data_IF_007701403467
#
_entry.id   IF_007701403467
#
_cell.length_a   1.000
_cell.length_b   1.000
_cell.length_c   1.000
_cell.angle_alpha   90.00
_cell.angle_beta   90.00
_cell.angle_gamma   90.00
#
_symmetry.space_group_name_H-M   'P 1'
#
loop_
_entity.id
_entity.type
_entity.pdbx_description
1 polymer ?
#
# COMPACT_ATOMS: atom_id res chain seq x y z
N UNK A 1 -12.84 -14.26 -0.51
CA UNK A 1 -12.28 -13.99 -1.17
C UNK A 1 -11.42 -14.09 -2.25
N UNK A 2 -11.35 -14.03 -3.71
CA UNK A 2 -10.42 -14.74 -4.42
C UNK A 2 -9.60 -13.50 -5.61
N UNK A 3 -8.29 -13.89 -5.38
CA UNK A 3 -7.55 -13.12 -5.86
C UNK A 3 -6.63 -13.82 -6.85
N UNK A 4 -6.33 -13.21 -7.85
CA UNK A 4 -5.69 -13.36 -8.82
C UNK A 4 -4.38 -12.73 -9.09
N UNK A 5 -3.33 -13.30 -9.42
CA UNK A 5 -1.68 -12.96 -9.26
C UNK A 5 -0.78 -13.22 -10.37
N UNK A 6 -0.37 -12.85 -11.08
CA UNK A 6 -0.10 -12.42 -12.38
C UNK A 6 1.72 -11.79 -12.35
N UNK A 7 2.27 -12.85 -12.59
CA UNK A 7 3.55 -12.54 -12.82
C UNK A 7 4.51 -13.61 -13.25
N UNK A 8 5.63 -13.20 -14.55
CA UNK A 8 6.44 -14.78 -14.91
C UNK A 8 7.99 -14.48 -14.35
N UNK A 9 7.81 -14.42 -12.47
CA UNK A 9 8.48 -14.73 -11.90
C UNK A 9 8.12 -15.50 -10.74
N UNK A 10 8.21 -17.10 -11.24
CA UNK A 10 7.29 -18.15 -10.23
C UNK A 10 8.02 -17.91 -8.69
N UNK A 11 9.02 -17.63 -8.69
CA UNK A 11 9.76 -16.97 -6.82
C UNK A 11 8.53 -16.67 -5.98
N UNK A 12 8.57 -15.15 -6.81
CA UNK A 12 8.00 -13.64 -6.51
C UNK A 12 6.45 -14.70 -6.32
N UNK A 13 5.33 -15.34 -6.99
CA UNK A 13 4.46 -16.34 -7.16
C UNK A 13 4.46 -17.10 -5.73
N UNK A 14 5.37 -17.85 -5.22
CA UNK A 14 5.45 -18.38 -4.68
C UNK A 14 5.11 -17.96 -3.30
N UNK A 15 6.19 -17.10 -3.07
CA UNK A 15 6.45 -16.20 -1.78
C UNK A 15 4.99 -15.63 -1.42
N UNK A 16 4.39 -15.06 -2.95
CA UNK A 16 2.70 -14.69 -2.30
C UNK A 16 2.15 -15.18 -1.60
N UNK A 17 1.95 -16.82 -2.35
CA UNK A 17 0.77 -17.38 -2.18
C UNK A 17 1.34 -18.21 -0.72
N UNK A 18 2.33 -18.33 -0.68
CA UNK A 18 3.03 -18.59 0.97
C UNK A 18 2.30 -17.90 1.97
N UNK A 19 2.95 -16.30 2.05
CA UNK A 19 2.21 -15.30 2.69
C UNK A 19 0.74 -15.47 2.93
N UNK A 20 -0.17 -14.92 1.65
CA UNK A 20 -1.77 -15.32 1.69
C UNK A 20 -2.05 -16.28 1.98
N UNK A 21 -1.55 -17.57 1.91
CA UNK A 21 -2.12 -18.42 2.59
C UNK A 21 -2.51 -18.74 4.72
N UNK A 22 -0.91 -18.13 4.75
CA UNK A 22 -0.54 -17.94 6.09
C UNK A 22 -1.40 -16.71 6.83
N UNK A 23 -1.44 -15.59 6.30
CA UNK A 23 -2.50 -13.77 6.50
C UNK A 23 -3.53 -13.99 6.40
N UNK A 24 -4.06 -14.75 5.57
CA UNK A 24 -5.26 -14.37 4.59
C UNK A 24 -5.94 -15.96 4.84
N UNK A 25 -6.14 -17.23 5.62
CA UNK A 25 -6.54 -18.44 5.67
C UNK A 25 -7.70 -18.33 4.75
N UNK A 26 -9.07 -17.55 4.75
CA UNK A 26 -9.94 -17.28 4.26
C UNK A 26 -10.24 -17.37 2.69
N UNK A 27 -8.91 -16.63 2.22
CA UNK A 27 -8.63 -16.07 0.56
C UNK A 27 -8.27 -17.47 0.04
N UNK A 28 -8.88 -17.62 -1.63
CA UNK A 28 -8.36 -18.12 -2.60
C UNK A 28 -7.58 -17.71 -3.66
N UNK A 29 -6.46 -17.70 -3.76
CA UNK A 29 -5.19 -16.98 -3.99
C UNK A 29 -4.91 -18.28 -5.37
N UNK A 30 -5.05 -17.79 -6.70
CA UNK A 30 -4.55 -18.42 -8.07
C UNK A 30 -3.59 -17.70 -8.71
N UNK A 31 -2.93 -18.55 -8.61
CA UNK A 31 -1.44 -17.82 -9.67
C UNK A 31 -1.62 -17.76 -11.49
N UNK A 32 -1.16 -17.15 -12.11
CA UNK A 32 -0.76 -17.40 -13.27
C UNK A 32 0.52 -16.94 -13.86
N UNK A 33 0.96 -17.01 -15.16
CA UNK A 33 2.67 -17.27 -15.30
C UNK A 33 2.77 -16.00 -16.44
N UNK A 34 1.60 -15.96 -17.17
CA UNK A 34 1.39 -15.09 -18.22
C UNK A 34 -0.10 -14.20 -18.17
N UNK A 35 -0.40 -13.09 -19.13
CA UNK A 35 -1.27 -12.55 -19.08
C UNK A 35 -2.58 -13.44 -19.78
N UNK A 36 -2.47 -13.93 -20.94
CA UNK A 36 -3.47 -15.05 -21.83
C UNK A 36 -3.68 -16.00 -20.49
N UNK A 37 -2.72 -16.94 -19.87
CA UNK A 37 -3.53 -17.76 -18.84
C UNK A 37 -4.65 -17.09 -17.76
N UNK A 38 -4.08 -15.44 -17.17
CA UNK A 38 -4.78 -14.95 -16.20
C UNK A 38 -6.08 -14.77 -16.82
N UNK A 39 -6.19 -13.77 -18.18
CA UNK A 39 -7.94 -13.59 -18.88
C UNK A 39 -8.18 -14.94 -18.85
N UNK A 40 -7.43 -16.39 -19.41
CA UNK A 40 -8.72 -17.31 -19.11
C UNK A 40 -9.02 -18.34 -17.94
N UNK A 41 -8.34 -17.73 -17.22
CA UNK A 41 -8.81 -17.90 -15.47
C UNK A 41 -10.18 -16.73 -15.04
N UNK A 42 -10.10 -15.74 -15.25
CA UNK A 42 -11.15 -14.32 -15.17
C UNK A 42 -12.35 -14.78 -16.12
N UNK A 43 -12.03 -15.28 -17.14
CA UNK A 43 -13.07 -15.51 -17.86
C UNK A 43 -13.95 -17.02 -17.56
N UNK A 44 -13.37 -17.86 -16.59
CA UNK A 44 -13.97 -19.20 -16.03
C UNK A 44 -14.74 -18.69 -14.43
N UNK A 45 -13.93 -17.96 -13.88
CA UNK A 45 -14.72 -17.45 -12.21
C UNK A 45 -13.97 -16.24 -11.85
N UNK A 46 -15.22 -15.88 -11.21
CA UNK A 46 -15.13 -14.36 -10.59
C UNK A 46 -13.85 -14.15 -9.68
N UNK A 47 -13.54 -13.26 -9.96
CA UNK A 47 -11.78 -12.46 -8.76
C UNK A 47 -12.68 -11.09 -8.40
N UNK A 48 -12.05 -11.08 -7.26
CA UNK A 48 -12.52 -9.70 -6.49
C UNK A 48 -11.19 -8.49 -6.85
N UNK A 49 -10.24 -9.43 -7.01
CA UNK A 49 -8.85 -8.40 -7.63
C UNK A 49 -7.90 -9.51 -8.29
N UNK A 50 -7.48 -8.68 -9.21
CA UNK A 50 -6.35 -8.67 -10.11
C UNK A 50 -5.16 -8.01 -9.34
N UNK A 51 -3.72 -8.65 -9.43
CA UNK A 51 -2.52 -8.46 -8.93
C UNK A 51 -1.76 -8.88 -10.16
N UNK A 52 -1.55 -7.70 -10.96
CA UNK A 52 -0.49 -8.10 -12.78
C UNK A 52 0.89 -7.26 -12.14
N UNK A 53 1.92 -7.92 -12.69
CA UNK A 53 2.88 -7.48 -13.01
C UNK A 53 2.83 -6.97 -14.56
N UNK A 54 3.58 -5.40 -14.99
CA UNK A 54 3.16 -5.07 -16.20
C UNK A 54 4.17 -5.56 -17.08
N UNK A 55 5.25 -6.11 -17.31
CA UNK A 55 5.74 -6.67 -18.15
C UNK A 55 6.18 -8.28 -18.09
N UNK A 56 5.37 -8.55 -18.88
CA UNK A 56 5.51 -9.81 -19.01
C UNK A 56 5.62 -10.21 -20.70
N UNK A 57 6.06 -11.72 -20.94
CA UNK A 57 5.78 -12.24 -22.21
C UNK A 57 4.65 -12.26 -22.39
N UNK A 58 4.31 -12.21 -24.23
CA UNK A 58 3.16 -12.20 -25.15
C UNK A 58 1.91 -11.44 -24.89
N UNK A 59 1.45 -11.38 -23.86
CA UNK A 59 0.41 -10.67 -23.36
C UNK A 59 0.93 -9.74 -21.97
N UNK A 60 1.06 -8.75 -22.01
CA UNK A 60 1.83 -7.57 -20.92
C UNK A 60 0.58 -7.40 -20.21
N UNK A 61 0.69 -6.76 -18.70
CA UNK A 61 -0.26 -6.04 -17.87
C UNK A 61 -1.21 -4.72 -18.38
N UNK A 62 -0.71 -4.62 -19.47
CA UNK A 62 -1.66 -3.48 -19.70
C UNK A 62 -2.86 -3.74 -20.93
N UNK A 63 -2.12 -4.90 -21.48
CA UNK A 63 -3.09 -5.41 -22.68
C UNK A 63 -4.13 -6.58 -22.06
N UNK A 64 -3.76 -6.94 -20.58
CA UNK A 64 -4.54 -7.87 -20.12
C UNK A 64 -5.42 -6.80 -19.31
N UNK A 65 -5.24 -5.30 -18.91
CA UNK A 65 -6.07 -4.66 -18.07
C UNK A 65 -6.80 -4.43 -18.85
N UNK A 66 -6.60 -3.69 -20.44
CA UNK A 66 -7.68 -3.35 -21.88
C UNK A 66 -8.44 -4.62 -21.49
N UNK A 67 -8.40 -5.61 -21.77
CA UNK A 67 -9.43 -6.78 -22.29
C UNK A 67 -10.18 -6.66 -21.06
N UNK A 68 -9.37 -6.81 -19.82
CA UNK A 68 -10.52 -6.55 -18.37
C UNK A 68 -11.22 -5.60 -18.82
N UNK A 69 -10.63 -4.51 -19.01
CA UNK A 69 -11.59 -2.97 -19.03
C UNK A 69 -12.94 -3.16 -20.01
N UNK A 70 -12.51 -3.70 -21.03
CA UNK A 70 -13.81 -3.53 -22.75
C UNK A 70 -14.48 -5.14 -22.15
N UNK A 71 -14.48 -5.74 -21.21
CA UNK A 71 -15.21 -7.03 -21.15
C UNK A 71 -16.29 -7.03 -20.00
N UNK A 72 -17.48 -6.12 -20.34
CA UNK A 72 -18.57 -5.34 -19.19
C UNK A 72 -18.49 -6.65 -17.95
N UNK A 73 -18.16 -8.19 -18.05
CA UNK A 73 -17.96 -9.12 -17.09
C UNK A 73 -17.01 -8.90 -16.16
N UNK A 74 -15.91 -8.19 -16.50
CA UNK A 74 -14.73 -8.35 -15.96
C UNK A 74 -14.30 -6.80 -15.18
N UNK A 75 -15.29 -5.95 -16.39
CA UNK A 75 -14.66 -4.39 -16.09
C UNK A 75 -14.71 -3.75 -14.52
N UNK A 76 -15.99 -4.68 -13.86
CA UNK A 76 -15.49 -4.30 -12.01
C UNK A 76 -14.97 -5.15 -11.32
N UNK A 77 -13.54 -5.88 -11.89
CA UNK A 77 -12.27 -6.27 -11.21
C UNK A 77 -11.54 -5.31 -10.80
N UNK A 78 -10.85 -5.55 -9.73
CA UNK A 78 -10.06 -4.42 -9.14
C UNK A 78 -8.99 -4.72 -9.72
N UNK A 79 -8.18 -3.64 -10.38
CA UNK A 79 -7.03 -4.20 -10.95
C UNK A 79 -5.50 -3.75 -10.61
N UNK A 80 -4.87 -4.15 -9.57
CA UNK A 80 -3.77 -3.58 -9.00
C UNK A 80 -2.16 -4.24 -9.55
N UNK A 81 -1.36 -3.09 -9.93
CA UNK A 81 -0.34 -3.55 -11.11
C UNK A 81 0.95 -3.48 -9.83
N UNK A 82 2.07 -4.11 -9.96
CA UNK A 82 3.12 -4.33 -9.49
C UNK A 82 4.23 -4.13 -10.70
N UNK A 83 4.92 -3.15 -10.67
CA UNK A 83 5.78 -2.27 -11.57
C UNK A 83 7.30 -2.09 -10.99
N UNK A 84 8.48 -1.96 -11.77
CA UNK A 84 9.67 -1.42 -11.63
C UNK A 84 9.30 0.15 -11.92
N UNK A 85 10.27 0.61 -10.45
CA UNK A 85 10.67 1.89 -10.61
C UNK A 85 11.17 2.56 -11.37
N UNK A 86 11.61 2.35 -13.08
CA UNK A 86 11.75 2.62 -14.01
C UNK A 86 10.48 2.90 -14.64
N UNK A 87 9.84 2.68 -14.87
CA UNK A 87 8.48 2.62 -15.27
C UNK A 87 7.12 3.51 -15.35
N UNK A 88 7.52 4.94 -15.27
CA UNK A 88 6.74 5.85 -14.32
C UNK A 88 5.59 6.03 -15.60
N UNK A 89 6.17 5.77 -16.99
CA UNK A 89 5.29 6.18 -18.45
C UNK A 89 4.20 5.06 -18.43
N UNK A 90 4.92 3.65 -18.39
CA UNK A 90 3.26 2.65 -17.87
C UNK A 90 2.79 2.45 -16.47
N UNK A 91 3.30 3.81 -15.63
CA UNK A 91 2.02 3.54 -14.78
C UNK A 91 1.62 5.01 -15.05
N UNK A 92 1.45 5.93 -15.65
CA UNK A 92 0.49 6.85 -15.67
C UNK A 92 -0.49 6.23 -17.30
N UNK A 93 0.44 5.62 -18.08
CA UNK A 93 -1.11 5.13 -19.08
C UNK A 93 -1.86 3.94 -18.34
N UNK A 94 -1.54 3.62 -17.68
CA UNK A 94 -2.00 2.41 -16.83
C UNK A 94 -3.31 3.05 -16.13
N UNK A 95 -2.80 4.26 -14.97
CA UNK A 95 -3.88 5.14 -14.93
C UNK A 95 -5.18 5.58 -15.19
N UNK A 96 -4.52 6.44 -16.75
CA UNK A 96 -5.64 6.72 -17.48
C UNK A 96 -6.41 5.32 -18.18
N UNK A 97 -5.54 4.10 -18.13
CA UNK A 97 -6.90 2.72 -18.77
C UNK A 97 -7.22 2.61 -17.77
N UNK A 98 -7.30 3.05 -16.55
CA UNK A 98 -8.71 2.14 -15.14
C UNK A 98 -8.01 1.31 -14.08
N UNK A 99 -6.29 1.49 -14.30
CA UNK A 99 -6.22 0.33 -13.02
C UNK A 99 -6.70 1.28 -11.89
N UNK A 100 -6.56 -0.16 -10.97
CA UNK A 100 -7.08 0.74 -9.33
C UNK A 100 -6.09 1.44 -8.35
N UNK A 101 -4.67 0.58 -8.45
CA UNK A 101 -3.50 0.60 -8.02
C UNK A 101 -2.23 0.33 -8.83
N UNK A 102 -1.15 0.54 -7.82
CA UNK A 102 0.09 0.80 -8.25
C UNK A 102 1.11 -0.01 -7.10
N UNK A 103 1.55 -1.36 -7.17
CA UNK A 103 2.73 -1.25 -6.14
C UNK A 103 4.06 -1.50 -6.90
N UNK A 104 5.28 -0.55 -6.36
CA UNK A 104 6.41 -0.81 -6.79
C UNK A 104 7.50 -1.66 -6.57
N UNK A 105 7.65 -2.27 -7.32
CA UNK A 105 9.05 -3.47 -7.12
C UNK A 105 10.19 -2.84 -6.72
N UNK A 106 11.14 -3.03 -5.67
CA UNK A 106 11.04 -4.24 -4.31
C UNK A 106 9.68 -4.05 -3.36
N UNK A 107 8.59 -4.35 -3.31
CA UNK A 107 7.95 -4.06 -1.89
C UNK A 107 7.71 -5.50 -1.28
N UNK A 108 7.31 -5.62 0.49
CA UNK A 108 7.15 -6.58 1.23
C UNK A 108 5.45 -7.07 0.67
N UNK A 109 5.49 -8.08 1.14
CA UNK A 109 3.90 -8.86 0.66
C UNK A 109 2.64 -8.31 1.58
N UNK A 110 3.10 -7.89 2.61
CA UNK A 110 2.62 -6.70 3.39
C UNK A 110 1.62 -5.86 2.76
N UNK A 111 2.41 -4.72 2.05
CA UNK A 111 2.25 -3.87 1.58
C UNK A 111 1.02 -4.00 0.78
N UNK A 112 1.35 -5.03 -0.31
CA UNK A 112 0.16 -5.70 -1.45
C UNK A 112 -1.01 -6.26 -0.41
N UNK A 113 -0.77 -6.87 0.57
CA UNK A 113 -2.16 -7.07 1.06
C UNK A 113 -2.98 -6.01 1.50
N UNK A 114 -2.25 -4.94 1.96
CA UNK A 114 -2.89 -3.81 2.41
C UNK A 114 -3.34 -2.90 1.39
N UNK A 115 -2.71 -2.80 0.12
CA UNK A 115 -3.22 -2.49 -1.01
C UNK A 115 -4.39 -2.95 -1.86
N UNK A 116 -4.62 -4.17 -2.07
CA UNK A 116 -5.73 -5.11 -1.77
C UNK A 116 -6.84 -4.83 -1.43
N UNK A 117 -6.99 -4.57 0.11
CA UNK A 117 -7.74 -4.68 0.75
C UNK A 117 -8.48 -3.05 1.13
N UNK A 118 -7.08 -1.99 0.55
CA UNK A 118 -7.74 -0.34 1.04
C UNK A 118 -8.90 -0.38 -0.65
N UNK A 119 -8.14 -1.18 -1.34
CA UNK A 119 -8.86 -0.93 -3.20
C UNK A 119 -10.64 -1.69 -2.45
N UNK A 120 -10.60 -2.59 -2.45
CA UNK A 120 -11.90 -3.46 -2.38
C UNK A 120 -12.82 -2.76 -1.31
N UNK A 121 -12.17 -2.48 -0.07
CA UNK A 121 -13.04 -1.68 0.64
C UNK A 121 -13.65 -0.28 0.36
N UNK A 122 -12.81 0.05 -0.62
CA UNK A 122 -13.33 1.56 -1.28
C UNK A 122 -14.40 1.15 -1.99
N UNK A 123 -14.01 0.22 -2.67
CA UNK A 123 -15.28 -0.39 -3.88
C UNK A 123 -16.31 -0.73 -3.11
N UNK A 124 -16.59 -1.36 -1.92
CA UNK A 124 -17.32 -1.80 -1.13
C UNK A 124 -18.01 -0.72 -0.58
N UNK A 125 -17.86 0.86 -0.22
CA UNK A 125 -18.31 2.09 -0.05
C UNK A 125 -18.11 1.84 1.75
N UNK A 126 -17.69 1.01 2.05
CA UNK A 126 -17.12 1.38 3.21
C UNK A 126 -15.78 2.35 3.56
N UNK A 127 -16.48 3.14 4.59
CA UNK A 127 -15.45 4.81 4.60
C UNK A 127 -13.81 3.41 5.34
N UNK A 128 -12.86 3.55 4.05
CA UNK A 128 -11.60 3.61 4.47
C UNK A 128 -11.33 4.20 5.49
N UNK A 129 -10.81 4.09 7.08
CA UNK A 129 -9.93 4.91 7.18
C UNK A 129 -8.84 4.22 6.35
N UNK A 130 -7.73 5.01 5.53
CA UNK A 130 -6.86 4.38 4.58
C UNK A 130 -5.82 3.32 5.68
N UNK A 131 -5.60 2.30 4.88
CA UNK A 131 -4.42 1.52 5.26
C UNK A 131 -3.24 2.09 6.17
N UNK A 132 -2.94 3.49 5.47
CA UNK A 132 -2.02 4.33 5.97
C UNK A 132 -2.56 5.08 6.80
N UNK A 133 -3.34 4.82 6.86
CA UNK A 133 -4.06 5.52 8.76
C UNK A 133 -4.32 4.73 9.85
N UNK A 134 -4.81 3.39 9.42
CA UNK A 134 -4.74 2.33 10.39
C UNK A 134 -3.32 1.47 10.59
N UNK A 135 -2.06 1.71 9.81
CA UNK A 135 -1.28 1.15 9.67
C UNK A 135 0.06 2.08 10.71
N UNK A 136 -0.57 3.35 9.96
CA UNK A 136 0.17 4.61 11.07
C UNK A 136 -0.44 4.53 12.16
N UNK A 137 -1.58 4.34 12.91
CA UNK A 137 -2.00 4.40 14.39
C UNK A 137 -1.10 3.03 15.17
N UNK A 138 -1.54 2.14 14.71
CA UNK A 138 -1.46 0.49 15.46
C UNK A 138 0.20 0.44 15.39
N UNK A 139 1.17 0.44 14.14
CA UNK A 139 2.82 0.71 14.01
C UNK A 139 3.23 1.57 14.86
N UNK A 140 2.91 3.42 15.10
CA UNK A 140 3.50 3.78 15.94
C UNK A 140 3.69 3.19 17.27
N UNK A 141 1.94 3.12 17.51
CA UNK A 141 2.59 2.38 19.23
C UNK A 141 3.49 1.78 19.43
N UNK A 142 3.90 0.69 18.76
CA UNK A 142 4.60 0.08 18.40
C UNK A 142 6.11 0.43 18.66
N UNK A 143 6.38 0.97 17.40
CA UNK A 143 7.93 1.64 17.60
C UNK A 143 7.94 2.74 18.22
N UNK A 144 7.20 3.71 18.20
CA UNK A 144 7.10 4.88 19.46
C UNK A 144 6.85 4.87 20.91
N UNK A 145 7.93 5.21 21.67
CA UNK A 145 7.40 5.40 22.52
C UNK A 145 6.38 6.30 23.21
N UNK A 146 5.82 6.45 24.41
CA UNK A 146 4.79 7.33 24.84
C UNK A 146 5.14 9.10 24.93
N UNK A 147 6.63 8.71 25.04
CA UNK A 147 6.73 10.61 25.26
C UNK A 147 7.44 10.43 23.56
N UNK A 148 7.46 9.82 22.49
CA UNK A 148 7.96 10.52 21.03
C UNK A 148 6.23 10.30 20.29
N UNK A 149 5.35 9.81 20.67
CA UNK A 149 3.75 10.10 20.57
C UNK A 149 3.21 10.84 20.85
N UNK A 150 3.65 11.57 22.08
CA UNK A 150 3.21 12.76 22.73
C UNK A 150 4.00 14.33 21.60
N UNK A 151 5.23 14.39 21.68
CA UNK A 151 5.80 14.87 20.69
C UNK A 151 5.52 14.92 19.06
N UNK A 152 5.26 14.23 18.70
CA UNK A 152 4.59 13.65 17.82
C UNK A 152 3.09 14.97 17.20
N UNK A 153 2.16 14.37 18.10
CA UNK A 153 1.06 14.45 18.22
C UNK A 153 1.44 16.52 18.29
N UNK A 154 2.06 17.12 19.18
CA UNK A 154 2.42 18.62 19.16
C UNK A 154 3.14 19.12 17.95
N UNK A 155 4.03 17.98 16.65
CA UNK A 155 4.22 18.75 15.72
C UNK A 155 3.60 18.34 14.57
N UNK A 156 2.32 17.47 15.25
CA UNK A 156 0.64 17.43 14.01
C UNK A 156 0.28 18.93 14.44
N UNK A 157 -0.05 19.35 15.48
CA UNK A 157 -0.51 20.95 15.24
C UNK A 157 0.18 21.45 14.62
N UNK A 158 1.57 21.90 14.61
CA UNK A 158 1.99 22.43 13.93
C UNK A 158 3.13 23.64 15.15
N UNK A 159 2.80 23.22 16.08
CA UNK A 159 3.77 23.48 17.26
C UNK A 159 5.52 23.29 16.95
N UNK A 160 5.93 24.32 17.47
CA UNK A 160 7.62 25.07 17.07
C UNK A 160 8.15 24.26 18.77
N UNK A 161 9.45 23.70 18.69
CA UNK A 161 10.04 23.00 19.00
C UNK A 161 10.15 24.24 20.88
N UNK A 162 10.09 25.06 20.82
CA UNK A 162 9.83 25.86 22.20
C UNK A 162 8.55 26.12 22.48
N UNK A 163 7.49 25.49 21.96
CA UNK A 163 5.90 25.48 22.57
C UNK A 163 5.88 24.13 23.08
N UNK A 164 6.51 23.30 22.50
CA UNK A 164 6.55 22.28 22.74
C UNK A 164 7.24 21.79 24.28
N UNK A 165 8.59 21.90 23.98
CA UNK A 165 9.37 22.26 25.66
C UNK A 165 8.08 23.18 26.41
N UNK A 166 7.88 24.11 26.43
CA UNK A 166 6.69 24.56 27.30
C UNK A 166 5.79 24.18 28.13
N UNK A 167 5.30 23.45 26.72
CA UNK A 167 4.04 22.77 27.59
C UNK A 167 4.11 21.09 28.00
N UNK A 168 5.37 20.74 27.89
CA UNK A 168 6.09 19.31 27.98
C UNK A 168 6.67 19.27 29.71
N UNK A 169 7.26 20.50 29.92
CA UNK A 169 8.11 20.55 30.67
C UNK A 169 9.74 19.81 30.98
N UNK A 170 9.66 20.15 29.77
CA UNK A 170 11.14 19.79 29.32
C UNK A 170 12.07 20.92 28.68
N UNK A 171 13.57 20.45 28.38
CA UNK A 171 14.39 21.40 27.51
C UNK A 171 14.09 21.73 26.05
N UNK A 172 14.49 22.66 25.52
CA UNK A 172 14.14 22.71 23.97
C UNK A 172 14.88 21.48 23.22
N UNK A 173 15.94 21.31 24.04
CA UNK A 173 17.39 20.37 23.46
C UNK A 173 16.86 18.78 23.34
N UNK A 174 15.58 18.07 24.83
CA UNK A 174 15.02 17.16 24.74
C UNK A 174 14.21 17.36 23.48
N UNK A 175 13.37 18.00 23.11
CA UNK A 175 12.17 18.16 21.98
C UNK A 175 13.32 17.60 20.94
N UNK A 176 14.34 18.26 20.39
CA UNK A 176 15.03 18.11 19.76
C UNK A 176 15.68 16.75 19.47
N UNK A 177 16.12 16.04 20.28
CA UNK A 177 16.37 14.43 20.80
C UNK A 177 15.47 13.54 20.10
N UNK A 178 13.88 13.85 20.89
CA UNK A 178 13.26 13.15 20.36
C UNK A 178 12.54 13.49 18.91
N UNK A 179 12.23 14.47 18.49
CA UNK A 179 12.02 14.73 17.03
C UNK A 179 13.69 14.10 16.54
N UNK A 180 14.46 13.65 16.31
CA UNK A 180 15.60 13.12 15.52
C UNK A 180 15.77 11.65 15.53
N UNK A 181 15.04 10.89 16.98
CA UNK A 181 14.91 9.37 17.20
C UNK A 181 13.51 9.53 16.19
N UNK A 182 12.78 10.02 16.53
CA UNK A 182 11.14 9.84 15.28
C UNK A 182 12.07 9.77 13.93
N UNK A 183 12.65 10.63 13.95
CA UNK A 183 12.88 11.09 12.38
C UNK A 183 13.62 9.64 11.45
N UNK A 184 14.55 9.12 12.36
CA UNK A 184 15.15 7.60 12.58
C UNK A 184 14.35 6.56 12.57
N UNK A 185 13.68 6.10 13.60
CA UNK A 185 12.52 5.23 13.60
C UNK A 185 11.74 4.82 12.34
N UNK A 186 11.38 6.12 12.14
CA UNK A 186 10.08 6.27 11.13
C UNK A 186 10.63 6.17 9.88
N UNK A 187 11.69 6.50 9.50
CA UNK A 187 12.52 6.49 8.23
C UNK A 187 12.67 7.77 7.11
N UNK A 188 12.20 8.87 8.42
CA UNK A 188 11.82 10.13 7.72
C UNK A 188 13.07 11.08 7.79
N UNK A 189 13.56 11.93 6.69
CA UNK A 189 14.62 12.92 6.43
C UNK A 189 14.40 14.23 6.55
N UNK A 190 13.11 14.73 6.82
CA UNK A 190 12.57 15.91 6.79
C UNK A 190 11.35 16.28 7.73
N UNK A 191 11.09 17.31 8.76
CA UNK A 191 10.09 17.70 9.65
C UNK A 191 8.88 17.96 9.17
N UNK A 192 9.09 18.43 7.93
CA UNK A 192 7.43 18.49 7.09
C UNK A 192 6.34 17.11 6.88
N UNK A 193 7.92 15.94 6.76
CA UNK A 193 7.29 14.83 6.50
C UNK A 193 6.71 14.18 7.54
N UNK A 194 6.95 14.63 8.91
CA UNK A 194 7.33 14.27 10.28
C UNK A 194 5.92 14.91 10.58
N UNK A 195 5.13 16.48 10.24
CA UNK A 195 4.09 17.40 10.76
C UNK A 195 2.93 15.98 9.75
N UNK A 196 3.05 15.93 8.11
CA UNK A 196 2.49 15.59 7.58
C UNK A 196 1.83 13.73 7.90
N UNK A 197 3.28 13.18 8.35
CA UNK A 197 2.26 11.89 9.40
C UNK A 197 1.62 11.94 10.59
N UNK A 198 2.35 13.05 11.43
CA UNK A 198 0.90 13.12 12.38
C UNK A 198 -0.03 13.28 12.44
N UNK A 199 -0.72 14.45 11.63
CA UNK A 199 -1.84 15.18 10.60
C UNK A 199 -3.08 13.64 10.34
N UNK A 200 -1.70 12.72 9.33
CA UNK A 200 -2.58 11.29 9.02
C UNK A 200 -3.05 10.79 9.72
N UNK A 201 -2.05 10.50 10.85
CA UNK A 201 -2.66 9.06 12.57
C UNK A 201 -3.35 9.95 13.22
N UNK A 202 -3.86 11.03 12.65
CA UNK A 202 -5.01 11.82 13.67
C UNK A 202 -4.29 12.21 15.55
N UNK A 203 -2.90 12.37 15.36
CA UNK A 203 -2.02 12.73 16.66
C UNK A 203 -2.13 13.96 17.26
N UNK A 204 -2.72 14.36 16.00
CA UNK A 204 -2.96 16.31 16.28
C UNK A 204 -3.93 16.87 17.19
#
# INVERSE_FOLDING_TARGET
MRILIVDDDHLLLLILQRFFRKEQPGWEVVLAHTGREALEQLRMKHFDALVSDIRMPSMDGMALLQAVRTDPVLADTTVIFMTCLDDRDSMRAGMTAGADDYLTKPFIPAELLSAITGRLQRKAGVPVLTPEAQVSRAYLAQVLTERETIVLGHLGRGQVTKEIAAELGISPRTVDVHRTNLMRKLDIHNATALARLAIKAQLG
#
